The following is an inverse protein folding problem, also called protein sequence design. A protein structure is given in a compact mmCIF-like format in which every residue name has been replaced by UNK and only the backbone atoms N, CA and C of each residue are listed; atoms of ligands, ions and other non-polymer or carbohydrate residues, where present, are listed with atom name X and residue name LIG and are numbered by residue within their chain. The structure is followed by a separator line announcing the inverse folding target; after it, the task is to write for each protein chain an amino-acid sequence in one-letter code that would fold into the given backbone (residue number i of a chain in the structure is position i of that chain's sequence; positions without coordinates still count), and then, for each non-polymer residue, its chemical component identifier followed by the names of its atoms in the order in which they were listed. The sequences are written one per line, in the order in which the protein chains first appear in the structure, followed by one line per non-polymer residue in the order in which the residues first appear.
data_IF_233154480948
#
_entry.id   IF_233154480948
#
_cell.length_a   1.000
_cell.length_b   1.000
_cell.length_c   1.000
_cell.angle_alpha   90.00
_cell.angle_beta   90.00
_cell.angle_gamma   90.00
#
_symmetry.space_group_name_H-M   'P 1'
#
loop_
_entity.id
_entity.type
_entity.pdbx_description
1 polymer ?
#
# COMPACT_ATOMS: atom_id res chain seq x y z
N UNK A 1 18.77 -7.91 -19.59
CA UNK A 1 18.05 -8.26 -18.53
C UNK A 1 16.70 -8.30 -18.22
N UNK A 2 15.62 -7.02 -18.83
CA UNK A 2 14.55 -6.77 -18.38
C UNK A 2 14.05 -7.82 -19.46
N UNK A 3 14.42 -7.84 -20.85
CA UNK A 3 14.17 -8.58 -21.92
C UNK A 3 13.93 -10.09 -21.62
N UNK A 4 14.83 -10.54 -21.05
CA UNK A 4 14.77 -11.97 -21.12
C UNK A 4 13.83 -11.92 -19.79
N UNK A 5 13.35 -11.11 -18.85
CA UNK A 5 12.56 -11.63 -17.54
C UNK A 5 10.65 -11.34 -18.81
N UNK A 6 10.93 -10.55 -19.49
CA UNK A 6 9.60 -10.60 -20.68
C UNK A 6 9.36 -11.60 -21.12
N UNK A 7 10.68 -12.29 -21.98
CA UNK A 7 10.12 -13.37 -22.30
C UNK A 7 9.97 -14.71 -21.61
N UNK A 8 10.83 -14.83 -20.06
CA UNK A 8 9.94 -15.79 -19.46
C UNK A 8 8.42 -15.68 -18.68
N UNK A 9 8.23 -14.44 -18.84
CA UNK A 9 6.65 -14.14 -18.19
C UNK A 9 5.62 -14.90 -19.64
N UNK A 10 6.16 -14.22 -21.35
CA UNK A 10 5.54 -14.89 -22.65
C UNK A 10 5.55 -16.28 -22.80
N UNK A 11 6.80 -16.60 -22.33
CA UNK A 11 6.84 -18.27 -22.52
C UNK A 11 5.81 -19.21 -20.81
N UNK A 12 5.79 -18.39 -20.30
CA UNK A 12 4.81 -19.03 -18.53
C UNK A 12 3.52 -18.97 -19.00
N UNK A 13 2.86 -17.43 -19.62
CA UNK A 13 1.41 -16.67 -20.09
C UNK A 13 1.44 -16.48 -21.08
N UNK A 14 1.59 -17.42 -22.27
CA UNK A 14 1.07 -17.31 -23.51
C UNK A 14 -0.06 -16.08 -23.41
N UNK A 15 -0.05 -14.55 -24.08
CA UNK A 15 -0.90 -13.73 -24.02
C UNK A 15 -1.02 -13.03 -22.56
N UNK A 16 0.38 -13.21 -22.09
CA UNK A 16 0.01 -12.08 -20.76
C UNK A 16 0.83 -10.69 -21.54
N UNK A 17 0.11 -9.53 -20.86
CA UNK A 17 0.96 -8.18 -21.20
C UNK A 17 0.52 -7.62 -20.46
N UNK A 18 1.38 -5.97 -20.54
CA UNK A 18 1.50 -5.08 -19.80
C UNK A 18 0.80 -3.76 -20.29
N UNK A 19 -0.28 -3.85 -20.38
CA UNK A 19 -1.88 -2.59 -20.89
C UNK A 19 -2.43 -2.24 -19.72
N UNK A 20 -2.31 -0.91 -19.57
CA UNK A 20 -2.87 -0.60 -18.57
C UNK A 20 -4.55 -0.09 -18.57
N UNK A 21 -4.87 0.00 -19.90
CA UNK A 21 -6.60 0.14 -20.31
C UNK A 21 -7.06 -1.60 -19.78
N UNK A 22 -6.33 -2.25 -20.26
CA UNK A 22 -6.92 -3.69 -19.78
C UNK A 22 -6.92 -4.25 -18.03
N UNK A 23 -5.76 -3.55 -17.89
CA UNK A 23 -5.74 -4.03 -16.61
C UNK A 23 -6.89 -2.98 -15.45
N UNK A 24 -7.39 -1.64 -16.33
CA UNK A 24 -8.33 -1.37 -15.38
C UNK A 24 -9.87 -1.85 -15.80
N UNK A 25 -10.30 -2.37 -16.87
CA UNK A 25 -10.99 -2.99 -17.34
C UNK A 25 -11.23 -4.61 -16.67
N UNK A 26 -10.02 -4.94 -16.02
CA UNK A 26 -10.19 -6.28 -14.82
C UNK A 26 -10.55 -5.38 -13.76
N UNK A 27 -10.10 -4.21 -13.15
CA UNK A 27 -10.37 -3.89 -12.12
C UNK A 27 -11.79 -3.54 -11.57
N UNK A 28 -12.18 -2.56 -12.82
CA UNK A 28 -13.76 -2.82 -13.01
C UNK A 28 -14.35 -3.82 -12.62
N UNK A 29 -14.13 -4.49 -13.20
CA UNK A 29 -15.29 -6.09 -13.81
C UNK A 29 -14.84 -6.90 -12.37
N UNK A 30 -14.35 -7.26 -11.52
CA UNK A 30 -13.34 -8.07 -10.34
C UNK A 30 -14.96 -8.30 -9.28
N UNK A 31 -14.55 -9.05 -8.48
CA UNK A 31 -15.81 -9.90 -7.59
C UNK A 31 -15.56 -8.80 -5.82
N UNK A 32 -14.47 -8.32 -6.05
CA UNK A 32 -13.97 -8.08 -5.06
C UNK A 32 -13.15 -6.29 -5.12
N UNK A 33 -13.68 -5.34 -4.06
CA UNK A 33 -13.80 -4.48 -4.25
C UNK A 33 -12.02 -4.39 -4.36
N UNK A 34 -11.60 -3.78 -5.16
CA UNK A 34 -9.63 -3.38 -5.45
C UNK A 34 -9.03 -3.32 -3.88
N UNK A 35 -8.04 -4.27 -3.89
CA UNK A 35 -7.26 -3.61 -2.73
C UNK A 35 -6.80 -2.30 -3.46
N UNK A 36 -5.84 -1.30 -2.52
CA UNK A 36 -4.73 -0.45 -2.91
C UNK A 36 -3.58 -0.65 -3.91
N UNK A 37 -3.39 -2.18 -3.21
CA UNK A 37 -2.13 -3.01 -4.03
C UNK A 37 -1.92 -3.51 -5.26
N UNK A 38 -3.49 -3.42 -5.45
CA UNK A 38 -3.68 -4.17 -6.87
C UNK A 38 -3.89 -2.40 -8.32
N UNK A 39 -4.09 -1.18 -7.52
CA UNK A 39 -4.30 -0.55 -8.48
C UNK A 39 -2.76 0.16 -9.11
N UNK A 40 -3.06 0.42 -10.55
CA UNK A 40 -2.01 0.29 -11.44
C UNK A 40 -1.03 1.63 -11.22
N UNK A 41 -1.84 2.58 -10.49
CA UNK A 41 -0.73 3.94 -9.75
C UNK A 41 0.02 3.16 -9.05
N UNK A 42 -0.11 2.24 -7.77
CA UNK A 42 0.83 1.48 -6.88
C UNK A 42 1.92 1.31 -7.41
N UNK A 43 1.82 0.26 -8.62
CA UNK A 43 2.50 -0.65 -9.11
C UNK A 43 3.35 0.77 -9.76
N UNK A 44 3.33 1.78 -10.49
CA UNK A 44 4.14 3.32 -11.19
C UNK A 44 5.16 3.73 -9.60
N UNK A 45 4.32 3.80 -8.62
CA UNK A 45 4.99 4.78 -7.48
C UNK A 45 5.52 3.85 -7.08
N UNK A 46 5.24 2.40 -6.28
CA UNK A 46 6.89 1.46 -6.13
C UNK A 46 8.01 1.06 -7.07
N UNK A 47 7.68 1.01 -8.30
CA UNK A 47 8.76 0.63 -9.17
C UNK A 47 9.41 1.85 -9.07
N UNK A 48 8.84 3.52 -9.58
CA UNK A 48 9.19 4.71 -9.16
C UNK A 48 10.61 5.07 -7.54
N UNK A 49 9.50 4.32 -6.86
CA UNK A 49 10.26 4.16 -5.50
C UNK A 49 11.55 3.86 -5.31
N UNK A 50 11.34 2.31 -5.50
CA UNK A 50 12.69 1.48 -5.69
C UNK A 50 13.87 1.73 -6.86
N UNK A 51 13.61 3.19 -7.75
CA UNK A 51 14.23 3.16 -9.17
C UNK A 51 15.68 2.91 -8.71
N UNK A 52 15.59 3.27 -7.52
CA UNK A 52 17.61 3.63 -7.15
C UNK A 52 18.26 2.05 -7.18
N UNK A 53 17.23 0.98 -6.54
CA UNK A 53 17.31 -0.46 -6.25
C UNK A 53 17.49 -1.21 -8.01
N UNK A 54 17.67 -0.35 -8.95
CA UNK A 54 17.02 -1.63 -10.46
C UNK A 54 15.70 -2.09 -10.55
N UNK A 55 14.57 -1.45 -9.78
CA UNK A 55 13.34 -2.08 -9.86
C UNK A 55 13.03 -2.07 -11.65
N UNK A 56 12.72 -2.99 -11.78
CA UNK A 56 11.52 -3.68 -13.04
C UNK A 56 10.61 -4.03 -12.49
N UNK A 57 9.60 -4.09 -13.43
CA UNK A 57 8.02 -3.49 -13.54
C UNK A 57 7.77 -5.08 -14.15
N UNK A 58 7.29 -6.06 -13.62
CA UNK A 58 6.76 -7.24 -13.97
C UNK A 58 5.43 -7.43 -14.13
N UNK A 59 4.76 -6.60 -13.56
CA UNK A 59 3.31 -7.28 -13.44
C UNK A 59 2.71 -7.40 -14.99
N UNK A 60 1.65 -7.84 -14.29
CA UNK A 60 0.84 -9.12 -16.00
C UNK A 60 -0.73 -8.59 -15.93
N UNK A 61 -1.04 -8.50 -16.99
CA UNK A 61 -2.59 -8.95 -17.27
C UNK A 61 -2.60 -9.84 -17.62
N UNK A 62 -3.45 -10.76 -17.31
CA UNK A 62 -3.90 -12.14 -17.98
C UNK A 62 -4.93 -12.36 -18.45
N UNK A 63 -4.93 -13.17 -19.95
CA UNK A 63 -6.23 -13.21 -20.67
C UNK A 63 -6.67 -14.14 -20.81
N UNK A 64 -8.03 -14.66 -21.68
CA UNK A 64 -8.31 -16.18 -21.73
C UNK A 64 -9.48 -15.61 -23.17
N UNK A 65 -8.89 -16.24 -24.03
CA UNK A 65 -9.55 -15.68 -25.29
C UNK A 65 -9.36 -14.87 -25.80
N UNK A 66 -8.64 -14.00 -25.82
CA UNK A 66 -8.21 -12.69 -25.86
C UNK A 66 -8.93 -11.71 -24.91
N UNK A 67 -9.84 -11.93 -23.91
CA UNK A 67 -10.03 -11.34 -22.91
C UNK A 67 -9.54 -10.66 -21.84
N UNK A 68 -9.09 -9.93 -21.08
CA UNK A 68 -8.55 -9.40 -20.24
C UNK A 68 -9.27 -10.13 -18.61
N UNK A 69 -8.90 -10.78 -18.03
CA UNK A 69 -9.67 -11.90 -16.75
C UNK A 69 -8.81 -11.41 -15.34
N UNK A 70 -7.82 -10.94 -15.69
CA UNK A 70 -7.32 -10.93 -14.37
C UNK A 70 -5.83 -10.19 -14.29
N UNK A 71 -5.63 -9.28 -12.84
CA UNK A 71 -4.27 -8.83 -12.65
C UNK A 71 -3.30 -9.25 -12.38
N UNK A 72 -1.91 -9.11 -11.79
CA UNK A 72 -1.17 -9.41 -11.01
C UNK A 72 -0.32 -8.45 -10.87
N UNK A 73 -0.17 -7.42 -9.73
CA UNK A 73 1.12 -6.68 -9.42
C UNK A 73 2.41 -7.53 -9.33
N UNK A 74 3.61 -7.29 -9.93
CA UNK A 74 4.84 -8.03 -9.67
C UNK A 74 5.95 -7.31 -10.30
N UNK A 75 7.01 -7.14 -9.38
CA UNK A 75 8.06 -6.14 -9.99
C UNK A 75 9.51 -6.98 -9.13
N UNK A 76 10.63 -6.96 -9.88
CA UNK A 76 11.92 -7.58 -8.37
C UNK A 76 12.51 -5.64 -8.19
N UNK A 77 13.51 -6.01 -7.33
CA UNK A 77 14.41 -4.91 -7.01
C UNK A 77 15.25 -5.20 -6.41
N UNK A 78 16.40 -5.09 -5.98
CA UNK A 78 17.61 -5.42 -5.27
C UNK A 78 17.58 -5.05 -4.16
N UNK A 79 17.68 -5.89 -3.19
CA UNK A 79 17.81 -5.27 -1.45
C UNK A 79 18.95 -5.38 -1.15
N UNK A 80 19.58 -4.63 -0.03
CA UNK A 80 20.91 -4.83 0.62
C UNK A 80 21.44 -6.05 1.33
N UNK A 81 22.49 -6.74 1.04
CA UNK A 81 23.70 -5.96 0.04
C UNK A 81 23.83 -6.52 -1.35
N UNK A 82 22.34 -6.24 -2.24
CA UNK A 82 22.11 -6.53 -3.60
C UNK A 82 21.64 -7.79 -3.56
N UNK A 83 20.59 -8.55 -3.37
CA UNK A 83 20.27 -9.44 -3.22
C UNK A 83 19.00 -9.29 -4.34
N UNK A 84 18.72 -10.03 -5.46
CA UNK A 84 17.03 -9.81 -6.32
C UNK A 84 16.04 -10.57 -5.27
N UNK A 85 15.11 -9.69 -4.51
CA UNK A 85 13.80 -9.86 -4.01
C UNK A 85 12.47 -9.62 -5.15
N UNK A 86 11.66 -10.56 -5.54
CA UNK A 86 10.80 -10.69 -5.94
C UNK A 86 9.05 -10.28 -5.09
N UNK A 87 8.28 -9.11 -5.62
CA UNK A 87 7.87 -8.75 -4.46
C UNK A 87 6.44 -8.57 -5.55
N UNK A 88 5.27 -7.49 -5.16
CA UNK A 88 4.23 -6.83 -6.02
C UNK A 88 4.11 -5.73 -5.69
N UNK A 89 4.72 -5.25 -5.00
CA UNK A 89 5.29 -3.52 -4.52
C UNK A 89 6.16 -2.99 -3.68
N UNK A 90 7.16 -3.70 -3.93
CA UNK A 90 8.43 -3.74 -2.13
C UNK A 90 7.67 -4.49 -1.26
N UNK A 91 6.84 -4.78 -1.09
CA UNK A 91 6.91 -5.98 -0.12
C UNK A 91 6.07 -7.28 -0.26
N UNK A 92 5.71 -7.92 0.52
CA UNK A 92 5.28 -9.39 0.22
C UNK A 92 4.72 -9.53 -1.61
N UNK A 93 4.72 -10.83 -1.94
CA UNK A 93 3.55 -10.88 -3.14
C UNK A 93 2.26 -11.32 -2.89
N UNK A 94 1.59 -10.45 -3.09
CA UNK A 94 0.10 -10.66 -2.89
C UNK A 94 -0.84 -11.18 -4.22
N UNK A 95 -2.24 -12.02 -3.86
CA UNK A 95 -2.74 -12.70 -4.94
C UNK A 95 -3.02 -11.93 -6.14
N UNK A 96 -2.99 -12.65 -7.16
CA UNK A 96 -3.75 -11.69 -8.28
C UNK A 96 -5.41 -11.87 -8.23
N UNK A 97 -5.84 -10.77 -8.95
CA UNK A 97 -7.11 -10.29 -8.99
C UNK A 97 -7.83 -10.83 -10.04
N UNK A 98 -9.17 -11.16 -10.00
CA UNK A 98 -9.25 -11.70 -11.52
C UNK A 98 -11.31 -11.20 -11.37
N UNK A 99 -11.22 -11.29 -12.78
CA UNK A 99 -12.99 -10.96 -13.20
C UNK A 99 -14.00 -11.98 -12.79
N UNK A 100 -14.92 -11.19 -12.31
CA UNK A 100 -16.37 -11.63 -11.37
C UNK A 100 -16.99 -13.34 -11.73
N UNK A 101 -17.00 -13.23 -13.25
CA UNK A 101 -17.37 -14.48 -14.14
C UNK A 101 -16.56 -15.52 -14.41
N UNK A 102 -15.24 -14.83 -13.98
CA UNK A 102 -13.97 -16.35 -14.32
C UNK A 102 -14.42 -17.74 -14.17
N UNK A 103 -14.87 -18.60 -15.08
CA UNK A 103 -14.93 -20.21 -14.98
C UNK A 103 -13.71 -20.69 -13.91
N UNK A 104 -14.15 -21.16 -12.61
CA UNK A 104 -13.50 -21.52 -11.51
C UNK A 104 -12.21 -22.25 -12.40
N UNK A 105 -12.37 -23.21 -13.30
CA UNK A 105 -11.17 -23.73 -13.68
C UNK A 105 -10.39 -22.97 -14.59
N UNK A 106 -10.61 -21.98 -15.45
CA UNK A 106 -9.50 -20.98 -15.71
C UNK A 106 -9.00 -20.46 -14.81
N UNK A 107 -9.46 -19.65 -13.29
CA UNK A 107 -8.97 -19.20 -12.42
C UNK A 107 -7.76 -20.43 -11.59
N UNK A 108 -8.13 -21.51 -11.77
CA UNK A 108 -7.11 -22.49 -11.14
C UNK A 108 -5.88 -22.73 -12.25
N UNK A 109 -6.16 -22.96 -13.55
CA UNK A 109 -4.91 -22.66 -14.69
C UNK A 109 -4.05 -21.45 -14.40
N UNK A 110 -4.69 -20.22 -14.27
CA UNK A 110 -4.09 -19.02 -14.37
C UNK A 110 -3.14 -18.66 -13.05
N UNK A 111 -3.63 -19.51 -11.75
CA UNK A 111 -2.93 -19.90 -10.50
C UNK A 111 -1.72 -20.37 -10.73
N UNK A 112 -2.18 -21.12 -11.41
CA UNK A 112 -0.87 -22.52 -11.71
C UNK A 112 0.29 -22.08 -12.75
N UNK A 113 -0.28 -21.31 -13.55
CA UNK A 113 0.89 -20.58 -14.38
C UNK A 113 1.50 -19.46 -13.88
N UNK A 114 1.01 -18.46 -12.71
CA UNK A 114 1.80 -17.57 -12.27
C UNK A 114 2.78 -18.28 -10.99
N UNK A 115 2.00 -19.41 -10.46
CA UNK A 115 2.80 -20.02 -9.62
C UNK A 115 4.26 -20.78 -10.49
N UNK A 116 3.96 -21.04 -11.57
CA UNK A 116 5.36 -22.07 -12.09
C UNK A 116 6.00 -20.74 -12.27
N UNK A 117 5.50 -19.75 -12.90
CA UNK A 117 6.12 -18.04 -13.35
C UNK A 117 7.49 -17.65 -12.19
N UNK A 118 6.70 -17.40 -10.97
CA UNK A 118 7.29 -16.78 -9.70
C UNK A 118 8.48 -17.96 -9.46
N UNK A 119 8.29 -19.59 -9.21
CA UNK A 119 9.34 -20.42 -9.78
C UNK A 119 10.64 -20.03 -10.69
N UNK A 120 10.64 -19.89 -11.85
CA UNK A 120 10.89 -19.69 -13.07
C UNK A 120 11.85 -18.42 -13.29
N UNK A 121 10.98 -17.16 -12.10
CA UNK A 121 11.68 -15.93 -12.10
C UNK A 121 12.56 -16.18 -10.79
N UNK A 122 12.22 -16.77 -9.84
CA UNK A 122 12.94 -17.31 -9.00
C UNK A 122 14.56 -17.74 -9.05
N UNK A 123 14.71 -18.81 -9.90
CA UNK A 123 16.00 -19.44 -9.85
C UNK A 123 16.78 -18.23 -11.63
N UNK A 124 16.04 -18.35 -12.43
CA UNK A 124 16.83 -17.30 -13.10
C UNK A 124 17.58 -16.41 -12.89
N UNK A 125 16.46 -15.52 -11.40
CA UNK A 125 17.45 -14.26 -10.80
C UNK A 125 18.62 -15.20 -9.23
N UNK A 126 17.88 -16.23 -9.13
CA UNK A 126 18.67 -16.88 -7.89
C UNK A 126 18.19 -16.59 -6.67
N UNK A 127 17.10 -16.24 -6.55
CA UNK A 127 16.16 -15.50 -5.18
C UNK A 127 15.63 -16.95 -4.39
N UNK A 128 16.23 -17.32 -3.23
CA UNK A 128 16.50 -18.17 -2.48
C UNK A 128 15.00 -17.88 -1.76
N UNK A 129 14.08 -17.16 -1.47
CA UNK A 129 13.19 -16.97 -0.40
C UNK A 129 12.32 -16.18 -1.09
N UNK A 130 10.65 -16.55 -1.56
CA UNK A 130 10.31 -15.64 -1.41
C UNK A 130 9.14 -15.51 -0.52
N UNK A 131 8.46 -13.62 -0.28
CA UNK A 131 6.69 -14.08 0.85
C UNK A 131 6.12 -13.82 0.24
N UNK A 132 5.04 -13.92 0.87
CA UNK A 132 3.24 -13.25 0.52
C UNK A 132 2.66 -13.56 1.13
N UNK A 133 1.88 -12.94 1.63
CA UNK A 133 0.59 -12.12 1.82
C UNK A 133 -0.98 -12.39 1.79
N UNK A 134 -2.06 -12.59 2.97
CA UNK A 134 -3.22 -12.69 2.82
C UNK A 134 -3.37 -11.23 2.87
N UNK A 135 -3.94 -10.16 2.01
CA UNK A 135 -4.43 -9.24 1.96
C UNK A 135 -5.93 -8.52 2.54
N UNK A 136 -6.57 -9.76 2.24
CA UNK A 136 -8.12 -9.56 2.76
C UNK A 136 -8.46 -10.09 4.19
N UNK A 137 -9.27 -9.29 4.63
CA UNK A 137 -9.25 -8.85 6.40
C UNK A 137 -10.57 -10.18 7.04
N UNK A 138 -10.45 -11.09 7.49
CA UNK A 138 -11.02 -11.68 7.85
C UNK A 138 -11.22 -13.53 7.08
N UNK A 139 -10.85 -13.23 6.23
CA UNK A 139 -10.25 -14.65 5.84
C UNK A 139 -9.26 -15.15 4.68
N UNK A 140 -9.07 -16.25 4.72
CA UNK A 140 -7.41 -16.96 4.00
C UNK A 140 -8.00 -16.75 2.45
N UNK A 141 -7.40 -16.81 1.23
CA UNK A 141 -7.44 -16.69 -0.04
C UNK A 141 -6.58 -17.85 -0.31
N UNK A 142 -7.77 -19.09 -1.23
CA UNK A 142 -6.82 -20.05 -1.55
C UNK A 142 -5.65 -20.00 -2.12
N UNK A 143 -5.19 -18.52 -2.87
CA UNK A 143 -3.99 -18.23 -3.28
C UNK A 143 -2.73 -18.75 -1.65
N UNK A 144 -3.50 -17.80 -0.61
CA UNK A 144 -2.45 -18.06 0.26
C UNK A 144 -2.27 -19.20 0.90
N UNK A 145 -3.43 -20.37 1.24
CA UNK A 145 -3.32 -21.08 1.23
C UNK A 145 -2.51 -22.56 0.58
N UNK A 146 -2.52 -21.91 -0.74
CA UNK A 146 -1.59 -23.00 -1.97
C UNK A 146 -0.19 -22.62 -1.27
N UNK A 147 0.53 -21.20 -0.97
CA UNK A 147 1.59 -20.95 -1.07
C UNK A 147 1.79 -21.21 0.72
N UNK A 148 1.04 -21.46 1.46
CA UNK A 148 1.03 -22.18 2.75
C UNK A 148 1.44 -23.84 3.18
N UNK A 149 0.56 -24.39 2.51
CA UNK A 149 1.32 -26.04 2.58
C UNK A 149 2.70 -25.88 1.61
N UNK A 150 3.54 -24.91 0.99
CA UNK A 150 4.88 -24.86 1.02
C UNK A 150 5.68 -24.32 1.65
N UNK A 151 5.14 -23.57 2.97
CA UNK A 151 6.31 -22.40 3.57
C UNK A 151 7.19 -23.75 4.36
N UNK A 152 8.13 -22.43 4.68
CA UNK A 152 9.08 -23.14 5.17
C UNK A 152 8.95 -22.18 6.92
N UNK A 153 8.15 -21.12 7.11
CA UNK A 153 8.12 -20.40 8.01
C UNK A 153 6.42 -19.77 7.51
N UNK A 154 5.70 -19.22 8.47
CA UNK A 154 4.71 -18.64 8.85
C UNK A 154 4.54 -17.82 9.82
N UNK A 155 4.29 -16.55 9.60
CA UNK A 155 3.86 -15.52 10.70
C UNK A 155 2.82 -14.56 10.65
N UNK A 156 2.33 -13.86 11.70
CA UNK A 156 1.35 -12.90 11.75
C UNK A 156 2.34 -11.44 11.64
N UNK A 157 1.39 -10.31 11.22
CA UNK A 157 1.40 -8.87 11.42
C UNK A 157 0.56 -8.45 11.94
N UNK A 158 0.37 -7.64 13.01
CA UNK A 158 -0.52 -6.76 13.04
C UNK A 158 -0.57 -5.42 12.73
N UNK A 159 -2.23 -5.13 12.34
CA UNK A 159 -2.21 -3.85 11.39
C UNK A 159 -3.65 -3.27 12.23
N UNK A 160 -3.14 -1.74 12.38
CA UNK A 160 -4.24 -1.25 12.73
C UNK A 160 -5.40 -0.21 11.99
N UNK A 161 -6.52 -0.52 11.93
CA UNK A 161 -7.53 -0.21 11.02
C UNK A 161 -8.75 0.60 11.90
N UNK A 162 -9.20 1.36 10.72
CA UNK A 162 -10.47 2.21 10.97
C UNK A 162 -11.51 1.57 10.35
N UNK A 163 -12.62 1.05 11.06
CA UNK A 163 -13.88 0.83 9.92
C UNK A 163 -14.41 1.69 10.03
N UNK A 164 -14.67 2.30 8.69
CA UNK A 164 -15.35 3.63 8.17
C UNK A 164 -16.75 3.00 7.55
N UNK A 165 -17.16 2.09 7.75
CA UNK A 165 -18.82 1.26 7.84
C UNK A 165 -19.53 1.85 8.90
N UNK A 166 -18.54 1.97 9.98
CA UNK A 166 -19.70 2.73 11.42
C UNK A 166 -19.97 4.04 10.78
N UNK A 167 -20.72 4.59 11.70
CA UNK A 167 -21.50 5.77 11.55
C UNK A 167 -20.28 6.68 12.27
N UNK A 168 -19.85 8.51 11.89
CA UNK A 168 -18.70 9.09 11.95
C UNK A 168 -18.79 9.12 13.86
N UNK A 169 -19.84 9.08 14.12
CA UNK A 169 -19.69 9.79 15.95
C UNK A 169 -19.50 8.28 16.73
N UNK A 170 -19.64 7.00 15.99
CA UNK A 170 -19.20 6.00 16.72
C UNK A 170 -17.52 5.57 16.35
N UNK A 171 -17.15 5.77 15.10
CA UNK A 171 -15.57 6.14 15.08
C UNK A 171 -15.35 6.86 15.96
N UNK A 172 -15.62 7.51 16.35
CA UNK A 172 -15.07 9.13 17.21
C UNK A 172 -15.07 8.84 18.99
N UNK A 173 -16.34 7.65 18.97
CA UNK A 173 -16.37 7.14 20.97
C UNK A 173 -15.08 6.53 20.57
N UNK A 174 -14.70 5.43 19.97
CA UNK A 174 -14.35 4.46 19.47
C UNK A 174 -12.08 4.81 19.66
N UNK A 175 -11.77 6.39 19.28
CA UNK A 175 -10.92 7.21 19.59
C UNK A 175 -10.82 7.02 21.29
N UNK A 176 -8.91 6.81 21.56
CA UNK A 176 -8.40 6.86 22.73
C UNK A 176 -8.72 7.68 23.12
N UNK A 177 -8.95 8.06 24.63
CA UNK A 177 -10.14 8.97 25.72
C UNK A 177 -9.23 10.06 25.06
N UNK A 178 -8.17 10.28 25.40
CA UNK A 178 -7.02 11.43 25.54
C UNK A 178 -6.84 12.16 24.14
N UNK A 179 -7.57 11.41 23.07
CA UNK A 179 -6.93 12.06 21.64
C UNK A 179 -8.41 12.93 21.10
N UNK A 180 -9.81 12.46 21.97
CA UNK A 180 -10.82 13.57 21.20
C UNK A 180 -10.53 14.87 21.38
N UNK A 181 -9.97 15.24 22.76
CA UNK A 181 -9.51 16.84 23.35
C UNK A 181 -8.77 17.12 22.21
N UNK A 182 -7.32 16.10 21.88
CA UNK A 182 -6.61 16.64 21.15
C UNK A 182 -7.02 17.17 19.44
N UNK A 183 -7.59 16.12 18.78
CA UNK A 183 -8.54 16.50 17.73
C UNK A 183 -9.33 17.73 17.58
N UNK A 184 -10.21 18.30 18.82
CA UNK A 184 -10.72 19.38 18.78
C UNK A 184 -9.98 20.59 19.13
N UNK A 185 -8.60 20.29 19.53
CA UNK A 185 -7.68 21.52 20.02
C UNK A 185 -6.89 21.49 18.45
N UNK A 186 -6.85 20.64 17.89
CA UNK A 186 -6.24 20.88 16.56
C UNK A 186 -6.82 21.39 15.33
N UNK A 187 -8.06 21.00 15.11
CA UNK A 187 -9.14 21.41 14.44
C UNK A 187 -9.70 23.07 15.04
N UNK A 188 -9.64 23.39 15.90
CA UNK A 188 -9.60 24.60 16.66
C UNK A 188 -8.25 25.41 16.15
N UNK A 189 -7.10 24.93 16.34
CA UNK A 189 -6.03 25.94 16.31
C UNK A 189 -5.30 25.93 14.76
N UNK A 190 -5.83 25.29 14.18
CA UNK A 190 -4.80 25.04 13.22
C UNK A 190 -5.75 25.14 11.70
N UNK A 191 -5.35 25.50 10.48
CA UNK A 191 -6.04 25.08 8.93
C UNK A 191 -5.37 24.00 8.59
N UNK A 192 -6.80 23.28 8.36
CA UNK A 192 -6.38 21.92 7.77
C UNK A 192 -7.49 21.64 6.46
N UNK A 193 -6.73 21.43 5.32
CA UNK A 193 -7.21 21.24 4.16
C UNK A 193 -6.46 20.23 3.53
N UNK A 194 -8.36 19.75 2.83
CA UNK A 194 -7.84 18.40 1.85
C UNK A 194 -7.34 18.57 0.58
N UNK A 195 -6.95 18.36 0.01
CA UNK A 195 -6.25 18.69 -1.58
C UNK A 195 -6.67 17.05 -2.48
N UNK A 196 -7.69 17.19 -3.49
CA UNK A 196 -8.11 15.97 -4.23
C UNK A 196 -7.49 16.25 -5.60
N UNK A 197 -7.05 17.89 -6.11
CA UNK A 197 -6.26 18.35 -7.27
C UNK A 197 -4.85 19.16 -6.58
N UNK A 198 -3.84 19.20 -7.28
CA UNK A 198 -2.61 19.99 -6.42
C UNK A 198 -1.39 20.24 -7.22
N UNK A 199 -1.41 21.71 -7.48
CA UNK A 199 -0.07 22.09 -8.55
C UNK A 199 1.35 21.47 -8.26
N UNK A 200 2.29 21.35 -9.07
CA UNK A 200 3.57 20.94 -8.65
C UNK A 200 3.75 21.56 -7.32
N UNK A 201 4.15 23.48 -7.31
CA UNK A 201 4.75 23.99 -6.42
C UNK A 201 3.90 23.87 -5.03
N UNK A 202 2.31 23.44 -4.78
CA UNK A 202 2.09 23.51 -3.73
C UNK A 202 2.16 21.93 -2.97
N UNK A 203 2.46 20.30 -3.72
CA UNK A 203 3.14 19.60 -3.63
C UNK A 203 4.09 19.30 -3.54
N UNK A 204 5.20 20.55 -4.12
CA UNK A 204 6.66 20.38 -3.47
C UNK A 204 6.80 20.43 -2.47
N UNK A 205 5.75 21.96 -1.58
CA UNK A 205 5.99 22.19 -0.23
C UNK A 205 6.19 21.54 0.76
N UNK A 206 5.02 20.55 0.27
CA UNK A 206 4.43 18.96 0.97
C UNK A 206 6.34 18.21 0.85
N UNK A 207 6.61 18.07 -0.23
CA UNK A 207 7.96 17.05 -0.54
C UNK A 207 9.03 17.82 0.64
N UNK A 208 9.52 18.95 0.52
CA UNK A 208 10.31 19.74 1.40
C UNK A 208 10.17 19.92 2.49
N UNK A 209 8.89 20.15 2.83
CA UNK A 209 8.83 19.74 4.60
C UNK A 209 8.87 18.36 4.89
N UNK A 210 8.76 17.27 3.69
CA UNK A 210 9.47 15.86 4.34
C UNK A 210 10.78 15.75 4.14
N UNK A 211 11.67 16.00 3.22
CA UNK A 211 12.74 15.89 3.36
C UNK A 211 13.65 17.24 4.67
N UNK A 212 12.77 18.06 4.73
CA UNK A 212 13.82 19.19 6.38
C UNK A 212 13.40 18.00 7.82
N UNK A 213 11.75 17.36 7.85
CA UNK A 213 11.77 16.65 8.51
C UNK A 213 12.38 15.45 8.76
N UNK A 214 12.79 14.84 7.64
CA UNK A 214 13.18 13.50 8.29
C UNK A 214 14.85 13.93 7.75
N UNK A 215 15.56 15.11 7.30
CA UNK A 215 16.98 15.23 7.49
C UNK A 215 17.62 14.95 6.28
N UNK A 216 17.10 13.96 5.15
CA UNK A 216 17.84 13.41 4.02
C UNK A 216 16.73 13.45 3.27
N UNK A 217 16.55 13.17 1.34
CA UNK A 217 15.63 12.92 0.56
C UNK A 217 15.88 11.26 1.06
N UNK A 218 14.66 10.76 1.29
CA UNK A 218 14.23 9.20 1.27
C UNK A 218 13.73 8.45 0.14
N UNK A 219 13.44 9.42 -0.25
CA UNK A 219 12.52 8.70 -1.81
C UNK A 219 12.95 9.64 -2.99
N UNK A 220 12.95 9.20 -4.09
CA UNK A 220 13.00 9.28 -5.62
C UNK A 220 12.24 10.57 -5.77
N UNK A 221 12.52 11.80 -6.82
CA UNK A 221 11.59 12.85 -7.37
C UNK A 221 10.80 11.92 -8.18
N UNK A 222 11.02 10.79 -8.55
CA UNK A 222 9.78 10.32 -9.81
C UNK A 222 8.67 9.52 -9.09
N UNK A 223 9.23 9.23 -7.56
CA UNK A 223 8.29 8.32 -6.28
C UNK A 223 7.37 10.01 -6.12
N UNK A 224 7.66 10.58 -6.09
CA UNK A 224 6.87 12.01 -5.83
C UNK A 224 5.76 12.42 -6.82
N UNK A 225 6.36 12.68 -7.94
CA UNK A 225 5.36 12.88 -9.30
C UNK A 225 4.26 12.06 -9.44
N UNK A 226 4.89 10.26 -9.24
CA UNK A 226 3.62 9.82 -9.52
C UNK A 226 2.47 10.06 -8.65
N UNK A 227 2.92 10.44 -6.91
CA UNK A 227 1.98 10.62 -5.74
C UNK A 227 1.30 11.95 -5.73
N UNK A 228 2.03 12.80 -6.53
CA UNK A 228 1.29 13.61 -7.03
C UNK A 228 -0.08 13.51 -7.97
N UNK A 229 0.25 12.82 -9.18
CA UNK A 229 -0.08 12.00 -10.02
C UNK A 229 -1.65 11.67 -9.45
N UNK A 230 -0.99 10.74 -8.36
CA UNK A 230 -2.15 9.67 -8.20
C UNK A 230 -3.29 10.97 -6.96
N UNK A 231 -2.95 11.88 -6.63
CA UNK A 231 -3.79 12.93 -6.09
C UNK A 231 -4.54 13.11 -7.19
N UNK A 232 -4.16 13.61 -8.30
CA UNK A 232 -5.01 14.55 -9.64
C UNK A 232 -5.84 13.52 -10.15
N UNK A 233 -5.42 12.22 -10.29
CA UNK A 233 -6.50 10.56 -10.71
C UNK A 233 -7.36 10.08 -9.64
N UNK A 234 -7.74 11.00 -8.58
CA UNK A 234 -8.55 10.37 -7.51
C UNK A 234 -8.07 8.90 -6.89
N UNK A 235 -7.20 8.96 -6.77
CA UNK A 235 -6.64 8.00 -5.80
C UNK A 235 -5.83 7.94 -4.95
N UNK A 236 -5.51 9.50 -4.65
CA UNK A 236 -4.99 9.48 -3.42
C UNK A 236 -5.24 11.34 -2.64
N UNK A 237 -5.24 11.64 -1.27
CA UNK A 237 -5.23 12.67 -1.00
C UNK A 237 -4.16 13.13 -0.51
N UNK A 238 -4.13 14.76 -0.11
CA UNK A 238 -2.82 15.18 0.61
C UNK A 238 -3.73 15.96 1.65
N UNK A 239 -3.52 15.85 3.15
CA UNK A 239 -3.69 16.48 3.58
C UNK A 239 -2.93 17.59 4.27
N UNK A 240 -2.93 18.55 4.49
CA UNK A 240 -2.03 20.03 4.94
C UNK A 240 -2.64 20.48 6.08
N UNK A 241 -1.78 20.80 7.03
CA UNK A 241 -1.84 21.72 8.11
C UNK A 241 -1.27 23.34 7.89
N UNK A 242 -1.72 24.35 7.85
CA UNK A 242 -0.89 25.50 8.10
C UNK A 242 -1.24 26.68 9.19
N UNK A 243 -0.16 26.77 10.13
CA UNK A 243 -0.53 27.88 10.74
C UNK A 243 -1.93 29.18 10.37
N UNK A 244 -1.15 30.24 11.59
CA UNK A 244 -2.38 31.23 11.44
C UNK A 244 -1.71 32.41 9.84
N UNK A 245 -0.23 31.90 9.92
CA UNK A 245 0.74 32.98 9.46
C UNK A 245 1.00 32.87 7.70
N UNK A 246 -0.04 31.31 7.60
CA UNK A 246 -0.17 30.77 6.71
C UNK A 246 1.22 29.68 6.02
N UNK A 247 2.15 29.49 7.26
CA UNK A 247 2.78 28.43 7.24
C UNK A 247 2.61 26.88 6.92
N UNK A 248 3.12 26.33 6.40
CA UNK A 248 3.33 24.46 6.23
C UNK A 248 3.67 23.92 7.27
N UNK A 249 3.16 23.49 8.34
CA UNK A 249 3.59 22.77 9.51
C UNK A 249 3.05 21.72 9.63
N UNK A 250 2.42 21.08 8.63
CA UNK A 250 2.53 19.60 8.43
C UNK A 250 1.59 19.11 7.76
N UNK A 251 1.75 17.77 7.52
CA UNK A 251 0.81 17.10 6.26
C UNK A 251 0.46 15.52 6.29
N UNK A 252 -0.10 15.03 5.61
CA UNK A 252 -0.02 13.45 4.83
C UNK A 252 -0.86 13.19 4.76
N UNK A 253 -0.19 12.29 3.15
CA UNK A 253 -0.74 11.83 1.95
C UNK A 253 -1.67 10.50 2.55
N UNK A 254 -2.45 10.24 1.61
CA UNK A 254 -2.93 8.86 1.83
C UNK A 254 -3.69 8.39 0.32
N UNK A 255 -3.33 7.42 -0.25
CA UNK A 255 -4.11 6.50 -1.06
C UNK A 255 -5.31 5.74 -0.46
N UNK A 256 -6.02 5.83 -1.85
CA UNK A 256 -7.17 4.69 -1.46
C UNK A 256 -7.91 4.10 -2.56
N UNK A 257 -8.57 2.91 -2.49
CA UNK A 257 -9.82 2.59 -3.59
C UNK A 257 -10.82 2.44 -2.49
N UNK A 258 -11.68 1.97 -3.86
CA UNK A 258 -13.48 1.97 -2.68
C UNK A 258 -13.01 0.72 -1.51
N UNK A 259 -12.16 0.22 -1.62
CA UNK A 259 -11.82 -0.95 -0.36
C UNK A 259 -11.22 -0.52 0.46
N UNK A 260 -10.01 0.32 0.58
CA UNK A 260 -9.48 0.85 1.87
C UNK A 260 -8.77 2.09 1.28
N UNK A 261 -8.91 2.74 2.63
CA UNK A 261 -7.52 4.02 2.62
C UNK A 261 -6.27 3.37 3.23
N UNK A 262 -5.19 4.35 2.97
CA UNK A 262 -4.16 4.02 3.73
C UNK A 262 -3.12 5.23 3.99
N UNK A 263 -2.47 5.32 5.07
CA UNK A 263 -1.63 6.32 5.21
C UNK A 263 0.25 6.24 5.24
N UNK A 264 0.11 6.95 3.57
CA UNK A 264 1.75 6.44 3.00
C UNK A 264 2.45 7.58 3.55
N UNK A 265 2.22 8.81 3.53
CA UNK A 265 3.63 9.99 3.98
C UNK A 265 2.76 10.44 4.96
N UNK A 266 3.82 11.14 5.64
CA UNK A 266 3.67 11.24 7.20
C UNK A 266 4.85 12.88 7.31
N UNK A 267 4.49 14.18 7.34
CA UNK A 267 5.79 15.20 7.44
C UNK A 267 5.40 16.00 8.42
N UNK A 268 5.64 16.39 9.35
CA UNK A 268 5.41 17.49 10.94
C UNK A 268 6.35 18.05 11.11
N UNK A 269 6.56 19.12 11.05
CA UNK A 269 7.46 20.20 11.94
C UNK A 269 7.76 19.76 13.56
N UNK A 270 9.13 19.31 13.58
CA UNK A 270 9.52 18.41 14.77
C UNK A 270 9.54 19.38 16.26
N UNK A 271 9.40 20.70 16.04
CA UNK A 271 9.69 21.84 16.89
C UNK A 271 7.87 21.86 17.36
N UNK A 272 6.78 21.41 16.49
CA UNK A 272 5.64 21.16 16.91
C UNK A 272 5.27 19.89 17.58
N UNK A 273 5.75 18.94 17.66
CA UNK A 273 5.29 17.89 18.36
C UNK A 273 4.91 18.12 19.34
N UNK A 274 4.91 19.13 20.44
CA UNK A 274 3.77 19.38 21.24
C UNK A 274 2.47 19.95 21.65
N UNK A 275 2.15 20.25 20.16
CA UNK A 275 1.17 20.63 19.61
C UNK A 275 0.10 19.07 18.54
N UNK A 276 -1.13 19.27 18.88
CA UNK A 276 -1.92 18.34 18.61
C UNK A 276 -1.93 17.93 16.40
N UNK A 277 -0.91 18.55 15.93
CA UNK A 277 -0.66 18.48 14.32
C UNK A 277 -1.41 17.23 13.83
N UNK A 278 -0.49 16.00 14.31
CA UNK A 278 -1.26 14.62 13.32
C UNK A 278 -2.54 13.99 14.01
N UNK A 279 -2.95 14.94 14.96
CA UNK A 279 -4.23 14.60 15.60
C UNK A 279 -5.57 14.97 14.61
N UNK A 280 -5.72 16.33 14.01
CA UNK A 280 -6.40 16.74 13.48
C UNK A 280 -6.24 16.35 12.06
N UNK A 281 -4.72 16.00 11.31
CA UNK A 281 -4.45 14.93 10.06
C UNK A 281 -5.17 13.59 10.11
N UNK A 282 -5.34 13.09 10.93
CA UNK A 282 -5.61 11.95 11.27
C UNK A 282 -7.25 11.51 11.18
N UNK A 283 -7.87 12.64 11.88
CA UNK A 283 -9.41 13.24 11.90
C UNK A 283 -9.88 13.38 10.73
N UNK A 284 -9.11 14.35 9.68
CA UNK A 284 -9.46 14.40 8.91
C UNK A 284 -9.39 13.71 7.59
N UNK A 285 -8.56 12.69 7.87
CA UNK A 285 -8.51 11.51 7.38
C UNK A 285 -9.33 10.57 6.79
N UNK A 286 -9.93 10.42 8.35
CA UNK A 286 -11.28 9.42 8.58
C UNK A 286 -12.63 9.91 7.86
N UNK A 287 -12.91 11.14 7.64
CA UNK A 287 -13.21 11.99 7.59
C UNK A 287 -13.68 11.61 6.04
N UNK A 288 -12.60 12.11 5.09
CA UNK A 288 -12.38 12.45 4.19
C UNK A 288 -12.67 10.87 3.27
N UNK A 289 -11.61 9.91 3.82
CA UNK A 289 -11.76 8.52 3.25
C UNK A 289 -13.62 7.94 3.75
N UNK A 290 -14.03 8.22 4.58
CA UNK A 290 -15.52 7.82 4.93
C UNK A 290 -16.03 8.03 3.56
N UNK A 291 -15.95 9.75 3.38
CA UNK A 291 -16.72 10.69 2.37
C UNK A 291 -16.46 9.83 1.27
N UNK A 292 -15.81 9.41 0.92
CA UNK A 292 -14.77 8.17 -0.43
C UNK A 292 -15.33 7.14 -0.89
N UNK A 293 -16.72 6.58 0.11
CA UNK A 293 -16.78 5.46 0.38
C UNK A 293 -15.72 3.93 0.59
N UNK A 294 -14.58 4.49 1.22
CA UNK A 294 -13.78 3.25 1.62
C UNK A 294 -14.44 2.66 2.77
N UNK A 295 -14.37 1.67 3.05
CA UNK A 295 -14.76 0.48 4.12
C UNK A 295 -13.66 0.59 4.73
N UNK A 296 -12.79 0.61 4.96
CA UNK A 296 -11.38 0.60 5.86
C UNK A 296 -10.40 1.91 5.68
N UNK A 297 -9.83 2.13 7.11
CA UNK A 297 -8.60 2.58 6.70
C UNK A 297 -7.14 2.48 7.49
N UNK A 298 -6.65 1.40 6.75
CA UNK A 298 -5.36 1.13 7.44
C UNK A 298 -4.18 1.92 7.70
N UNK A 299 -4.17 2.59 9.27
CA UNK A 299 -3.21 3.70 9.94
C UNK A 299 -1.94 3.19 9.53
N UNK A 300 -1.63 1.71 9.78
CA UNK A 300 -0.56 1.08 9.82
C UNK A 300 -0.16 -0.19 10.62
N UNK A 301 0.87 -0.55 10.81
CA UNK A 301 1.33 -1.69 11.48
C UNK A 301 1.47 -1.51 13.57
N UNK A 302 0.94 -2.46 14.27
CA UNK A 302 0.96 -2.90 15.53
C UNK A 302 2.36 -3.45 15.95
N UNK A 303 3.31 -2.72 16.14
CA UNK A 303 4.43 -3.31 16.74
C UNK A 303 4.05 -3.98 18.17
N UNK A 304 4.56 -5.35 18.00
CA UNK A 304 4.23 -6.03 18.96
C UNK A 304 6.08 -6.67 19.56
N UNK A 305 6.72 -6.49 20.69
CA UNK A 305 8.00 -7.01 21.59
C UNK A 305 8.55 -8.60 20.53
N UNK A 306 7.43 -9.43 20.49
CA UNK A 306 7.58 -10.51 19.61
C UNK A 306 7.83 -10.69 17.88
N UNK A 307 7.37 -9.25 17.58
CA UNK A 307 7.30 -9.27 16.17
C UNK A 307 8.83 -9.93 15.51
N UNK A 308 8.90 -10.33 14.62
CA UNK A 308 10.03 -11.14 13.79
C UNK A 308 10.89 -9.39 14.04
N UNK A 309 10.65 -8.83 12.89
CA UNK A 309 11.32 -7.98 12.56
C UNK A 309 11.71 -6.85 13.82
N UNK A 310 12.80 -6.73 14.22
CA UNK A 310 12.80 -5.75 15.54
C UNK A 310 12.33 -4.15 14.78
N UNK A 311 12.23 -3.68 15.57
CA UNK A 311 11.69 -2.78 15.52
C UNK A 311 12.48 -1.44 16.65
N UNK A 312 12.25 -0.37 16.10
CA UNK A 312 13.16 1.40 17.07
C UNK A 312 12.29 1.72 18.03
N UNK A 313 12.52 2.06 19.26
CA UNK A 313 11.74 2.99 20.28
C UNK A 313 11.38 4.31 19.14
N UNK A 314 11.13 4.74 18.60
CA UNK A 314 10.95 5.22 17.40
C UNK A 314 9.42 4.64 16.60
N UNK A 315 9.20 4.05 16.00
CA UNK A 315 8.40 3.08 15.45
C UNK A 315 7.41 2.63 16.63
N UNK A 316 7.66 2.19 17.79
CA UNK A 316 6.87 2.00 18.91
C UNK A 316 5.91 3.11 19.27
N UNK A 317 6.85 4.17 19.12
CA UNK A 317 5.82 5.62 19.56
C UNK A 317 5.04 5.77 17.87
N UNK A 318 5.26 5.73 16.90
CA UNK A 318 4.47 5.91 15.87
C UNK A 318 3.73 5.14 16.14
N UNK A 319 3.51 3.65 16.23
CA UNK A 319 2.22 2.55 16.44
C UNK A 319 1.43 3.31 17.48
N UNK A 320 2.06 3.11 18.59
CA UNK A 320 1.29 3.55 19.90
C UNK A 320 0.24 4.97 19.61
N UNK A 321 0.96 5.98 18.96
CA UNK A 321 0.43 7.14 18.22
C UNK A 321 -1.03 6.51 17.35
N UNK A 322 -0.89 5.77 16.38
CA UNK A 322 -1.89 4.93 15.46
C UNK A 322 -2.88 4.37 16.28
N UNK A 323 -2.68 3.68 16.89
CA UNK A 323 -3.41 3.13 17.87
C UNK A 323 -4.65 3.56 18.45
N UNK A 324 -4.25 5.09 18.64
CA UNK A 324 -5.39 5.62 19.36
C UNK A 324 -6.55 6.39 18.43
N UNK A 325 -6.28 5.94 17.15
CA UNK A 325 -7.29 6.16 16.36
C UNK A 325 -8.14 4.91 15.87
N UNK A 326 -7.74 3.70 16.08
CA UNK A 326 -7.63 2.33 15.60
C UNK A 326 -9.28 1.91 15.98
N UNK A 327 -9.79 1.25 14.95
CA UNK A 327 -11.36 0.72 16.01
C UNK A 327 -10.97 -0.71 15.73
N UNK A 328 -10.01 -1.29 15.01
CA UNK A 328 -9.70 -2.62 15.38
C UNK A 328 -8.39 -2.99 14.59
N UNK A 329 -7.49 -4.08 15.33
CA UNK A 329 -6.19 -4.57 15.39
C UNK A 329 -6.77 -6.10 13.99
N UNK A 330 -5.93 -6.00 13.25
CA UNK A 330 -6.35 -7.32 12.22
C UNK A 330 -4.69 -7.81 12.03
N UNK A 331 -4.89 -9.32 12.22
CA UNK A 331 -3.77 -10.09 11.62
C UNK A 331 -3.47 -10.33 10.44
N UNK A 332 -2.08 -9.77 9.60
CA UNK A 332 -2.15 -10.37 7.97
C UNK A 332 -1.29 -11.43 8.20
N UNK A 333 -1.39 -12.37 7.75
CA UNK A 333 -0.50 -13.45 7.49
C UNK A 333 0.32 -13.63 6.35
N UNK A 334 1.51 -13.68 6.75
CA UNK A 334 2.68 -14.17 5.78
C UNK A 334 3.33 -15.59 5.98
N UNK A 335 3.55 -15.76 4.43
CA UNK A 335 4.47 -17.02 4.49
C UNK A 335 5.53 -16.95 3.77
N UNK A 336 6.66 -17.56 3.99
CA UNK A 336 7.94 -17.54 3.37
C UNK A 336 8.46 -18.84 2.44
N UNK A 337 8.54 -19.12 1.33
CA UNK A 337 8.42 -20.08 0.92
C UNK A 337 9.95 -20.22 0.18
N UNK A 338 10.70 -21.35 0.37
CA UNK A 338 12.27 -21.67 -0.37
C UNK A 338 11.90 -21.72 -1.86
N UNK A 339 12.26 -21.13 -2.43
CA UNK A 339 12.50 -21.24 -3.78
C UNK A 339 13.22 -22.16 -4.77
N UNK A 340 14.13 -22.62 -3.90
CA UNK A 340 15.56 -23.36 -4.44
C UNK A 340 14.78 -25.35 -3.61
#
# INVERSE_FOLDING_TARGET
MKEQLVQIIEESIPEAASNLEEWQCVLDGCNTIPSIFHLSSSVKYYVAYFSKNSAINLSIVLFNNNQAVGVMPLMIHLDEPNNWTLTSNGVEIIEPIFIKNLARKVKKRLELQIYNLIYKLSDRLNIRYCQFANMEYGQLSSWYLMWANKANDIFPTHHLLVDLSLPIEDIRLKLRKSFKPLVNKSLKKWIISSHNCISTDEFDKFRLLHKSVSGRSTRTLDSWKVQKDQINSAEATLITVTDNCGDLIGGGLFSYSSYQGMYCVGAYNRELFSSPIGHGVQWKAIELLKEKGCLWYEIGQKHLMIDKVPFTKKELSISNFKEGFATNVIARQHVIVNMQ
#
